data_IF_916128994226
#
_entry.id   IF_916128994226
#
_cell.length_a   1.000
_cell.length_b   1.000
_cell.length_c   1.000
_cell.angle_alpha   90.00
_cell.angle_beta   90.00
_cell.angle_gamma   90.00
#
_symmetry.space_group_name_H-M   'P 1'
#
loop_
_entity.id
_entity.type
_entity.pdbx_description
1 polymer ?
#
# COMPACT_ATOMS: atom_id res chain seq x y z
N UNK A 1 -20.86 -15.85 -24.72
CA UNK A 1 -21.43 -15.22 -23.88
C UNK A 1 -21.72 -16.18 -22.74
N UNK A 2 -20.83 -15.96 -21.65
CA UNK A 2 -20.39 -17.01 -20.30
C UNK A 2 -19.80 -16.66 -19.60
N UNK A 3 -19.95 -14.77 -19.35
CA UNK A 3 -19.61 -14.33 -17.79
C UNK A 3 -21.00 -13.25 -17.67
N UNK A 4 -22.07 -13.43 -16.75
CA UNK A 4 -22.95 -13.21 -16.61
C UNK A 4 -24.14 -13.84 -15.68
N UNK A 5 -23.70 -14.71 -14.97
CA UNK A 5 -25.13 -15.40 -13.53
C UNK A 5 -24.14 -15.91 -12.41
N UNK A 6 -23.00 -14.88 -12.33
CA UNK A 6 -22.60 -14.96 -10.85
C UNK A 6 -23.71 -14.97 -9.50
N UNK A 7 -24.79 -14.42 -10.32
CA UNK A 7 -26.05 -13.22 -8.71
C UNK A 7 -27.13 -14.82 -8.48
N UNK A 8 -27.07 -15.79 -9.38
CA UNK A 8 -27.85 -16.80 -9.82
C UNK A 8 -27.45 -18.02 -8.37
N UNK A 9 -25.96 -18.12 -8.18
CA UNK A 9 -24.99 -19.67 -7.57
C UNK A 9 -25.11 -19.17 -5.83
N UNK A 10 -25.14 -17.81 -5.75
CA UNK A 10 -24.33 -17.59 -4.18
C UNK A 10 -25.23 -16.81 -3.44
N UNK A 11 -26.42 -17.84 -3.25
CA UNK A 11 -27.27 -17.15 -2.17
C UNK A 11 -27.09 -15.95 -0.84
N UNK A 12 -27.43 -15.34 -0.21
CA UNK A 12 -27.04 -13.94 0.34
C UNK A 12 -26.65 -14.84 1.71
N UNK A 13 -27.15 -15.76 1.92
CA UNK A 13 -26.11 -16.61 3.23
C UNK A 13 -25.04 -17.17 3.22
N UNK A 14 -24.48 -17.45 1.51
CA UNK A 14 -22.88 -17.91 1.34
C UNK A 14 -22.19 -16.85 1.41
N UNK A 15 -22.56 -15.70 1.03
CA UNK A 15 -21.67 -14.43 0.81
C UNK A 15 -21.00 -13.73 2.64
N UNK A 16 -22.28 -14.01 3.30
CA UNK A 16 -22.26 -13.42 4.52
C UNK A 16 -21.33 -14.74 4.95
N UNK A 17 -21.21 -16.03 4.63
CA UNK A 17 -20.31 -16.93 5.42
C UNK A 17 -19.20 -16.46 5.09
N UNK A 18 -19.30 -16.40 3.58
CA UNK A 18 -17.76 -16.20 3.05
C UNK A 18 -17.15 -15.02 3.76
N UNK A 19 -17.27 -13.99 4.07
CA UNK A 19 -17.29 -12.71 4.46
C UNK A 19 -16.84 -13.22 6.44
N UNK A 20 -18.03 -13.53 6.51
CA UNK A 20 -17.35 -14.24 8.53
C UNK A 20 -16.27 -15.10 8.50
N UNK A 21 -15.93 -16.59 7.84
CA UNK A 21 -15.38 -17.44 7.60
C UNK A 21 -13.88 -16.27 7.26
N UNK A 22 -14.03 -15.29 6.59
CA UNK A 22 -13.08 -14.50 5.22
C UNK A 22 -12.40 -13.51 6.68
N UNK A 23 -13.22 -13.20 7.29
CA UNK A 23 -12.85 -11.78 8.58
C UNK A 23 -12.16 -13.12 9.52
N UNK A 24 -12.60 -13.85 10.20
CA UNK A 24 -12.00 -15.19 11.11
C UNK A 24 -10.40 -15.73 10.64
N UNK A 25 -10.42 -16.05 9.31
CA UNK A 25 -9.16 -16.27 9.04
C UNK A 25 -7.87 -15.35 9.11
N UNK A 26 -8.51 -14.21 8.17
CA UNK A 26 -7.73 -12.97 8.62
C UNK A 26 -7.53 -12.78 10.29
N UNK A 27 -8.19 -12.64 10.66
CA UNK A 27 -7.99 -12.85 12.45
C UNK A 27 -6.81 -13.32 12.66
N UNK A 28 -7.18 -14.62 12.41
CA UNK A 28 -5.99 -15.65 12.98
C UNK A 28 -4.17 -15.57 12.10
N UNK A 29 -4.49 -15.67 11.17
CA UNK A 29 -3.38 -15.56 9.77
C UNK A 29 -2.69 -13.71 11.17
N UNK A 30 -3.78 -12.93 10.93
CA UNK A 30 -2.89 -11.67 12.14
C UNK A 30 -2.30 -11.78 12.81
N UNK A 31 -3.01 -12.56 13.95
CA UNK A 31 -2.55 -13.28 14.94
C UNK A 31 -1.15 -14.28 15.10
N UNK A 32 -1.24 -15.34 14.07
CA UNK A 32 -0.35 -15.61 14.16
C UNK A 32 1.21 -14.76 13.35
N UNK A 33 0.83 -14.15 12.53
CA UNK A 33 1.94 -12.94 12.03
C UNK A 33 2.65 -12.18 13.17
N UNK A 34 1.84 -11.32 13.99
CA UNK A 34 2.00 -10.48 15.12
C UNK A 34 2.95 -11.66 16.11
N UNK A 35 2.55 -12.88 15.96
CA UNK A 35 3.66 -13.90 17.04
C UNK A 35 4.76 -14.23 16.62
N UNK A 36 4.56 -14.73 14.88
CA UNK A 36 5.94 -14.64 14.48
C UNK A 36 7.01 -13.79 14.53
N UNK A 37 6.81 -12.43 14.33
CA UNK A 37 7.01 -10.80 14.10
C UNK A 37 7.99 -10.17 15.38
N UNK A 38 7.51 -10.78 16.49
CA UNK A 38 7.75 -9.95 17.46
C UNK A 38 7.50 -8.46 17.47
N UNK A 39 6.15 -8.18 16.30
CA UNK A 39 5.74 -6.90 15.99
C UNK A 39 5.25 -6.26 17.59
N UNK A 40 5.46 -5.22 17.50
CA UNK A 40 5.42 -4.32 18.76
C UNK A 40 3.77 -4.28 19.06
N UNK A 41 3.20 -4.24 20.05
CA UNK A 41 1.83 -4.26 19.74
C UNK A 41 1.11 -3.02 18.61
N UNK A 42 1.33 -2.32 18.04
CA UNK A 42 0.87 -1.08 17.14
C UNK A 42 2.02 -1.72 16.08
N UNK A 43 1.55 -2.76 15.02
CA UNK A 43 2.25 -2.55 13.76
C UNK A 43 2.57 -1.62 12.94
N UNK A 44 1.00 -0.81 13.33
CA UNK A 44 1.51 0.76 12.51
C UNK A 44 2.24 1.65 12.77
N UNK A 45 2.59 1.39 14.74
CA UNK A 45 3.65 2.42 14.58
C UNK A 45 5.37 2.02 13.53
N UNK A 46 5.64 0.24 13.64
CA UNK A 46 6.69 0.03 13.28
C UNK A 46 6.79 0.50 11.51
N UNK A 47 5.89 0.56 11.04
CA UNK A 47 5.65 0.90 9.81
C UNK A 47 5.77 2.33 9.26
N UNK A 48 5.26 3.27 10.40
CA UNK A 48 5.62 4.34 10.79
C UNK A 48 7.02 4.47 10.68
N UNK A 49 7.34 4.20 11.68
CA UNK A 49 9.45 4.08 12.16
C UNK A 49 10.15 3.53 10.61
N UNK A 50 9.66 2.68 9.54
CA UNK A 50 10.45 2.35 8.85
C UNK A 50 10.08 3.49 7.76
N UNK A 51 9.10 4.16 7.35
CA UNK A 51 8.96 4.76 6.36
C UNK A 51 9.33 6.56 6.59
N UNK A 52 9.60 6.51 7.79
CA UNK A 52 10.39 7.33 8.81
C UNK A 52 11.96 7.04 8.42
N UNK A 53 12.60 6.20 8.46
CA UNK A 53 13.30 5.44 7.96
C UNK A 53 14.11 5.64 6.61
N UNK A 54 13.01 5.12 6.01
CA UNK A 54 13.31 5.56 4.48
C UNK A 54 13.45 6.52 3.96
N UNK A 55 12.78 7.69 4.69
CA UNK A 55 12.71 8.94 4.05
C UNK A 55 13.93 9.82 4.76
N UNK A 56 13.50 9.87 5.91
CA UNK A 56 15.61 10.21 6.16
C UNK A 56 16.83 9.69 5.61
N UNK A 57 17.03 8.32 5.30
CA UNK A 57 18.05 8.20 3.87
C UNK A 57 17.39 8.69 2.58
N UNK A 58 17.00 9.03 2.48
CA UNK A 58 16.23 9.91 0.78
C UNK A 58 17.37 11.36 1.37
N UNK A 59 16.62 11.93 2.10
CA UNK A 59 16.82 13.03 2.95
C UNK A 59 18.48 13.25 3.48
N UNK A 60 18.80 12.18 3.99
CA UNK A 60 20.58 11.68 4.36
C UNK A 60 21.29 11.87 3.14
N UNK A 61 21.02 11.48 1.27
CA UNK A 61 21.27 11.66 0.67
C UNK A 61 21.29 12.91 -0.40
N UNK A 62 20.54 13.73 0.27
CA UNK A 62 20.18 15.11 -0.61
C UNK A 62 19.43 15.08 -2.07
N UNK A 63 18.82 13.59 -2.01
CA UNK A 63 18.10 13.48 -3.34
C UNK A 63 16.36 13.19 -3.48
N UNK A 64 15.66 13.61 -4.69
CA UNK A 64 14.14 13.21 -4.37
C UNK A 64 13.75 12.07 -4.42
N UNK A 65 14.66 11.28 -4.60
CA UNK A 65 14.30 9.85 -4.72
C UNK A 65 15.10 9.27 -4.13
N UNK A 66 15.11 7.53 -3.70
CA UNK A 66 16.65 6.79 -3.76
C UNK A 66 17.80 6.39 -4.99
N UNK A 67 16.34 6.74 -5.84
CA UNK A 67 16.82 6.90 -7.46
C UNK A 67 18.15 7.86 -8.07
N UNK A 68 17.63 9.21 -6.59
CA UNK A 68 18.55 10.44 -6.90
C UNK A 68 17.33 11.32 -8.06
N UNK A 69 17.99 11.95 -8.91
CA UNK A 69 16.53 12.72 -9.66
C UNK A 69 15.86 12.29 -10.60
N UNK A 70 15.77 10.34 -10.39
CA UNK A 70 14.69 9.53 -11.18
C UNK A 70 14.47 8.63 -10.23
N UNK A 71 13.19 8.38 -9.91
CA UNK A 71 12.96 7.24 -9.12
C UNK A 71 13.35 5.85 -9.87
N UNK A 72 13.69 4.85 -8.68
CA UNK A 72 14.45 3.59 -9.03
C UNK A 72 13.10 2.58 -8.64
N UNK A 73 13.03 1.29 -8.96
CA UNK A 73 12.59 0.16 -8.42
C UNK A 73 12.48 -0.04 -6.98
N UNK A 74 13.21 0.95 -6.07
CA UNK A 74 12.81 0.45 -5.05
C UNK A 74 11.86 2.00 -4.56
N UNK A 75 11.99 2.66 -5.25
CA UNK A 75 10.86 3.62 -5.29
C UNK A 75 9.32 3.19 -5.73
N UNK A 76 9.32 2.94 -6.72
CA UNK A 76 8.22 2.03 -6.99
C UNK A 76 7.85 0.89 -6.33
N UNK A 77 8.49 0.47 -5.82
CA UNK A 77 8.32 -0.93 -4.44
C UNK A 77 7.33 -0.15 -3.68
N UNK A 78 8.55 0.92 -3.07
CA UNK A 78 7.44 1.61 -2.20
C UNK A 78 6.22 2.65 -2.22
N UNK A 79 6.16 3.11 -3.47
CA UNK A 79 4.97 3.52 -4.15
C UNK A 79 3.71 2.75 -4.09
N UNK A 80 3.94 1.49 -4.50
CA UNK A 80 2.88 0.61 -4.82
C UNK A 80 2.19 0.05 -3.44
N UNK A 81 3.41 -0.46 -2.60
CA UNK A 81 2.93 -0.95 -0.87
C UNK A 81 1.89 0.09 -0.52
N UNK A 82 2.53 1.62 -0.54
CA UNK A 82 1.81 3.06 -0.29
C UNK A 82 0.53 3.21 -1.03
N UNK A 83 0.06 2.92 -2.46
CA UNK A 83 -1.07 2.58 -3.04
C UNK A 83 -2.10 1.98 -2.99
N UNK A 84 -1.72 0.60 -2.20
CA UNK A 84 -2.25 -0.63 -1.82
C UNK A 84 -3.21 -0.16 -0.51
N UNK A 85 -2.48 0.69 0.55
CA UNK A 85 -3.44 0.90 1.12
C UNK A 85 -3.48 2.21 1.49
N UNK A 86 -3.98 2.92 0.17
CA UNK A 86 -4.62 4.55 0.26
C UNK A 86 -5.41 4.27 0.57
N UNK A 87 -6.63 5.40 1.54
CA UNK A 87 -7.78 5.17 2.31
C UNK A 87 -7.74 4.45 3.04
N UNK A 88 -6.54 3.46 4.19
CA UNK A 88 -6.79 3.44 5.10
C UNK A 88 -6.66 4.33 6.00
N UNK A 89 -6.83 4.14 7.60
CA UNK A 89 -6.58 4.94 8.53
C UNK A 89 -5.18 5.39 8.40
N UNK A 90 -4.11 3.94 8.40
CA UNK A 90 -3.44 4.20 8.55
C UNK A 90 -2.30 4.93 7.64
N UNK A 91 -2.22 5.18 6.05
CA UNK A 91 -1.73 5.98 5.58
C UNK A 91 -2.21 7.45 5.66
N UNK A 92 -3.12 7.86 5.96
CA UNK A 92 -3.71 9.09 6.45
C UNK A 92 -2.85 9.75 7.56
N UNK A 93 -2.60 9.05 8.46
CA UNK A 93 -1.94 9.33 9.83
C UNK A 93 -0.14 8.98 9.12
N UNK A 94 -0.16 8.43 8.90
CA UNK A 94 1.24 8.40 8.02
C UNK A 94 1.78 9.65 7.43
N UNK A 95 1.10 10.39 6.45
CA UNK A 95 0.64 11.41 5.64
C UNK A 95 0.65 12.54 6.64
N UNK A 96 0.36 12.74 7.46
CA UNK A 96 0.04 13.83 8.73
C UNK A 96 1.19 13.67 9.26
N UNK A 97 1.84 12.51 9.80
CA UNK A 97 2.89 12.62 10.92
C UNK A 97 4.24 12.43 10.41
N UNK A 98 4.23 12.55 8.66
CA UNK A 98 5.67 12.49 8.27
C UNK A 98 5.63 13.33 7.01
N UNK A 99 7.16 13.14 6.67
CA UNK A 99 7.57 13.81 5.36
C UNK A 99 7.22 13.26 3.98
N UNK A 100 6.28 12.48 4.25
CA UNK A 100 6.08 11.17 3.13
C UNK A 100 5.27 11.70 2.01
N UNK A 101 4.07 12.84 2.37
CA UNK A 101 3.45 13.35 1.41
C UNK A 101 3.81 14.02 -0.09
N UNK A 102 5.20 14.98 0.77
CA UNK A 102 5.71 15.52 -0.53
C UNK A 102 6.58 14.17 -1.34
N UNK A 103 7.24 13.52 -0.79
CA UNK A 103 7.91 11.96 -1.78
C UNK A 103 6.22 11.63 -2.40
N UNK A 104 5.48 11.17 -1.77
CA UNK A 104 4.59 10.54 -2.19
C UNK A 104 3.33 11.29 -3.87
N UNK A 105 3.47 12.29 -3.38
CA UNK A 105 3.19 13.27 -4.57
C UNK A 105 3.87 13.57 -5.35
N UNK A 106 5.70 13.37 -5.30
CA UNK A 106 6.29 13.54 -6.06
C UNK A 106 6.72 12.07 -7.25
N UNK A 107 6.44 10.97 -6.17
CA UNK A 107 6.33 9.98 -6.95
C UNK A 107 5.18 9.40 -8.17
N UNK A 108 3.73 10.23 -7.27
CA UNK A 108 2.64 9.92 -8.24
C UNK A 108 2.89 10.69 -9.32
N UNK A 109 3.41 12.08 -9.52
CA UNK A 109 3.41 12.84 -10.92
C UNK A 109 4.16 12.25 -11.68
N UNK A 110 5.55 11.15 -11.26
CA UNK A 110 6.92 10.75 -11.87
C UNK A 110 5.69 9.30 -12.73
N UNK A 111 5.41 9.00 -11.70
CA UNK A 111 4.08 7.42 -12.62
C UNK A 111 3.59 8.11 -13.48
N UNK A 112 2.23 8.93 -12.78
CA UNK A 112 1.45 9.66 -14.22
C UNK A 112 1.92 9.86 -15.37
N UNK A 113 2.84 10.91 -15.08
CA UNK A 113 3.92 11.13 -16.17
C UNK A 113 4.05 9.95 -17.77
N UNK A 114 4.36 8.69 -17.16
CA UNK A 114 4.76 8.16 -17.54
C UNK A 114 4.03 6.83 -17.85
N UNK A 115 2.30 7.41 -17.30
CA UNK A 115 1.25 6.03 -17.16
C UNK A 115 0.97 6.83 -18.59
N UNK A 116 0.61 7.96 -18.51
CA UNK A 116 0.21 9.05 -19.76
C UNK A 116 1.04 8.26 -21.65
N UNK A 117 2.40 7.59 -21.94
CA UNK A 117 2.92 7.67 -22.66
C UNK A 117 2.31 6.54 -23.74
N UNK A 118 1.70 5.75 -23.60
CA UNK A 118 1.27 4.51 -24.06
C UNK A 118 -0.09 4.63 -24.62
N UNK A 119 -1.31 5.90 -24.36
CA UNK A 119 -2.77 6.11 -24.63
C UNK A 119 -2.85 6.92 -25.55
N UNK A 120 -1.65 7.80 -25.93
CA UNK A 120 -1.64 8.72 -27.21
C UNK A 120 -1.63 8.35 -28.42
N UNK A 121 -0.78 7.35 -28.67
CA UNK A 121 -0.08 6.52 -29.63
C UNK A 121 -0.87 5.60 -30.19
N UNK A 122 -2.36 5.36 -30.06
CA UNK A 122 -3.11 4.14 -31.03
C UNK A 122 -4.17 4.97 -31.25
#
# INVERSE_FOLDING_TARGET
MAVGKWEEYFPMWERKIMINVGAWAMWMIGKRLQKRHHLKTNVRESFYDELNHWLKAIDARGSTFMGGNNPDLSDLAVYGILRSIEGCQAFKDALEHTKLSSWYQAMTERVNNHAGVSLLTS
#
